data_IF_247119857326
#
_entry.id   IF_247119857326
#
_cell.length_a   1.000
_cell.length_b   1.000
_cell.length_c   1.000
_cell.angle_alpha   90.00
_cell.angle_beta   90.00
_cell.angle_gamma   90.00
#
_symmetry.space_group_name_H-M   'P 1'
#
loop_
_entity.id
_entity.type
_entity.pdbx_description
1 polymer ?
#
# COMPACT_ATOMS: atom_id res chain seq x y z
N UNK A 1 47.98 -90.34 -143.09
CA UNK A 1 47.89 -88.81 -141.77
C UNK A 1 46.86 -89.19 -140.85
N UNK A 2 46.82 -90.39 -140.40
CA UNK A 2 46.16 -91.16 -139.47
C UNK A 2 46.46 -90.10 -137.48
N UNK A 3 47.77 -90.47 -137.91
CA UNK A 3 48.75 -89.59 -136.47
C UNK A 3 47.95 -88.22 -135.78
N UNK A 4 47.35 -87.57 -136.37
CA UNK A 4 47.16 -85.86 -135.89
C UNK A 4 45.47 -86.34 -135.22
N UNK A 5 44.68 -87.37 -135.51
CA UNK A 5 43.40 -87.23 -134.70
C UNK A 5 43.70 -87.75 -133.98
N UNK A 6 44.48 -88.90 -133.34
CA UNK A 6 45.07 -89.57 -131.94
C UNK A 6 45.24 -88.94 -130.37
N UNK A 7 46.47 -87.80 -131.11
CA UNK A 7 46.89 -86.85 -130.17
C UNK A 7 45.35 -85.84 -129.16
N UNK A 8 45.14 -85.43 -130.44
CA UNK A 8 43.78 -84.09 -129.92
C UNK A 8 43.08 -84.86 -129.24
N UNK A 9 42.52 -86.52 -129.42
CA UNK A 9 41.75 -87.16 -128.66
C UNK A 9 41.92 -87.03 -127.33
N UNK A 10 43.35 -87.66 -126.87
CA UNK A 10 44.21 -87.81 -125.71
C UNK A 10 44.14 -86.40 -124.53
N UNK A 11 44.31 -85.16 -125.36
CA UNK A 11 44.39 -84.08 -124.61
C UNK A 11 43.33 -83.49 -124.03
N UNK A 12 42.08 -83.39 -125.12
CA UNK A 12 40.88 -82.87 -124.44
C UNK A 12 39.82 -84.15 -123.73
N UNK A 13 40.72 -85.06 -123.73
CA UNK A 13 40.17 -86.10 -122.14
C UNK A 13 40.95 -85.65 -121.35
N UNK A 14 42.00 -85.17 -120.86
CA UNK A 14 42.52 -85.13 -119.97
C UNK A 14 42.42 -83.48 -119.21
N UNK A 15 41.85 -82.57 -120.08
CA UNK A 15 41.43 -81.31 -119.41
C UNK A 15 39.86 -81.67 -118.73
N UNK A 16 39.08 -82.08 -119.71
CA UNK A 16 37.58 -82.46 -119.35
C UNK A 16 37.74 -83.04 -118.10
N UNK A 17 38.65 -84.63 -117.65
CA UNK A 17 38.39 -85.19 -116.54
C UNK A 17 39.10 -84.13 -115.00
N UNK A 18 40.26 -82.88 -115.96
CA UNK A 18 41.31 -82.48 -114.26
C UNK A 18 39.61 -80.88 -113.94
N UNK A 19 38.82 -80.83 -114.76
CA UNK A 19 37.52 -79.53 -114.70
C UNK A 19 36.02 -80.71 -113.95
N UNK A 20 36.13 -81.75 -114.64
CA UNK A 20 34.99 -82.68 -113.83
C UNK A 20 35.19 -82.71 -112.63
N UNK A 21 36.75 -83.06 -112.37
CA UNK A 21 37.35 -83.51 -110.63
C UNK A 21 36.81 -82.05 -109.81
N UNK A 22 37.19 -80.69 -110.28
CA UNK A 22 36.91 -79.83 -109.65
C UNK A 22 35.41 -79.43 -109.16
N UNK A 23 34.76 -79.36 -110.52
CA UNK A 23 33.44 -79.34 -109.83
C UNK A 23 32.82 -80.43 -108.84
N UNK A 24 32.75 -81.29 -108.73
CA UNK A 24 32.24 -82.62 -107.94
C UNK A 24 33.43 -82.82 -106.47
N UNK A 25 34.40 -81.92 -106.09
CA UNK A 25 34.56 -81.37 -104.93
C UNK A 25 33.67 -80.31 -104.31
N UNK A 26 34.32 -78.91 -105.36
CA UNK A 26 32.93 -78.26 -105.02
C UNK A 26 31.87 -78.21 -104.34
N UNK A 27 30.94 -79.24 -105.26
CA UNK A 27 29.88 -79.81 -105.19
C UNK A 27 30.00 -80.47 -103.38
N UNK A 28 30.56 -81.32 -103.31
CA UNK A 28 30.89 -82.07 -102.11
C UNK A 28 30.96 -81.33 -100.91
N UNK A 29 31.89 -80.15 -100.68
CA UNK A 29 31.96 -79.36 -99.46
C UNK A 29 30.83 -78.51 -99.27
N UNK A 30 30.23 -78.29 -100.54
CA UNK A 30 28.73 -77.55 -100.93
C UNK A 30 27.78 -78.18 -100.13
N UNK A 31 27.63 -79.56 -100.16
CA UNK A 31 26.51 -80.73 -99.46
C UNK A 31 27.13 -80.89 -98.14
N UNK A 32 28.62 -80.94 -97.72
CA UNK A 32 28.77 -80.75 -96.29
C UNK A 32 28.68 -79.97 -95.79
N UNK A 33 29.04 -78.52 -95.98
CA UNK A 33 28.46 -77.67 -95.47
C UNK A 33 27.23 -77.07 -95.45
N UNK A 34 26.04 -77.46 -96.21
CA UNK A 34 24.31 -77.58 -95.91
C UNK A 34 24.48 -79.08 -94.88
N UNK A 35 24.88 -79.83 -94.90
CA UNK A 35 24.41 -80.86 -94.04
C UNK A 35 24.73 -80.02 -92.45
N UNK A 36 26.00 -79.85 -92.43
CA UNK A 36 26.28 -79.29 -91.27
C UNK A 36 26.08 -78.15 -90.64
N UNK A 37 25.60 -77.03 -91.88
CA UNK A 37 24.56 -76.15 -91.22
C UNK A 37 23.22 -76.69 -91.08
N UNK A 38 22.73 -77.56 -91.14
CA UNK A 38 20.86 -78.45 -90.66
C UNK A 38 21.55 -79.01 -89.61
N UNK A 39 22.28 -79.58 -89.35
CA UNK A 39 22.81 -79.80 -87.81
C UNK A 39 22.93 -79.93 -86.62
N UNK A 40 23.98 -78.28 -86.95
CA UNK A 40 23.86 -77.62 -86.35
C UNK A 40 22.92 -76.50 -86.11
N UNK A 41 21.72 -76.18 -86.79
CA UNK A 41 20.72 -75.47 -86.82
C UNK A 41 19.52 -76.58 -86.05
N UNK A 42 19.35 -77.60 -85.87
CA UNK A 42 18.41 -78.95 -85.46
C UNK A 42 19.39 -78.97 -83.96
N UNK A 43 20.25 -78.81 -83.82
CA UNK A 43 21.04 -79.06 -82.56
C UNK A 43 20.97 -77.46 -81.56
N UNK A 44 20.77 -76.36 -82.56
CA UNK A 44 20.57 -74.71 -81.96
C UNK A 44 19.20 -75.05 -81.79
N UNK A 45 18.10 -75.55 -82.28
CA UNK A 45 16.33 -75.64 -81.91
C UNK A 45 16.01 -76.43 -80.50
N UNK A 46 16.85 -77.55 -80.78
CA UNK A 46 16.68 -77.95 -79.34
C UNK A 46 17.28 -77.15 -77.89
N UNK A 47 18.69 -76.64 -77.90
CA UNK A 47 18.83 -75.84 -77.06
C UNK A 47 18.31 -75.21 -76.88
N UNK A 48 17.69 -73.79 -77.74
CA UNK A 48 16.59 -73.08 -77.49
C UNK A 48 15.03 -73.83 -76.84
N UNK A 49 14.66 -75.01 -77.51
CA UNK A 49 13.16 -75.77 -76.54
C UNK A 49 13.81 -76.24 -75.35
N UNK A 50 14.80 -76.72 -75.04
CA UNK A 50 15.19 -76.96 -73.82
C UNK A 50 15.49 -75.44 -72.77
N UNK A 51 15.69 -74.53 -73.19
CA UNK A 51 15.84 -73.55 -72.58
C UNK A 51 14.55 -72.39 -72.21
N UNK A 52 13.99 -73.04 -73.51
CA UNK A 52 12.56 -72.45 -73.27
C UNK A 52 11.85 -73.04 -71.94
N UNK A 53 12.03 -74.62 -72.17
CA UNK A 53 11.22 -75.38 -71.24
C UNK A 53 11.68 -75.09 -69.39
N UNK A 54 12.96 -75.37 -69.26
CA UNK A 54 13.79 -75.10 -67.97
C UNK A 54 13.10 -73.31 -67.71
N UNK A 55 13.21 -72.42 -68.44
CA UNK A 55 12.60 -71.00 -68.25
C UNK A 55 11.02 -71.42 -67.59
N UNK A 56 10.10 -72.00 -68.58
CA UNK A 56 8.97 -72.16 -68.27
C UNK A 56 8.89 -72.95 -66.63
N UNK A 57 9.61 -74.24 -66.82
CA UNK A 57 9.48 -74.67 -65.20
C UNK A 57 9.74 -73.85 -63.84
N UNK A 58 11.05 -72.37 -64.47
CA UNK A 58 11.09 -71.88 -63.46
C UNK A 58 10.06 -71.04 -63.01
N UNK A 59 9.22 -70.39 -63.96
CA UNK A 59 8.38 -69.60 -64.13
C UNK A 59 6.78 -70.20 -63.17
N UNK A 60 6.53 -71.23 -63.46
CA UNK A 60 5.67 -72.23 -63.03
C UNK A 60 5.55 -72.35 -61.39
N UNK A 61 7.25 -72.48 -61.20
CA UNK A 61 7.25 -72.78 -59.61
C UNK A 61 7.24 -71.19 -58.91
N UNK A 62 7.84 -70.20 -59.27
CA UNK A 62 7.66 -69.23 -59.00
C UNK A 62 6.17 -68.72 -58.56
N UNK A 63 5.66 -69.20 -59.57
CA UNK A 63 3.72 -68.82 -60.37
C UNK A 63 3.26 -69.16 -58.55
N UNK A 64 3.99 -70.29 -58.57
CA UNK A 64 2.88 -71.48 -57.51
C UNK A 64 3.38 -70.61 -55.94
N UNK A 65 5.17 -70.44 -55.85
CA UNK A 65 5.43 -70.00 -54.58
C UNK A 65 4.60 -68.49 -54.55
N UNK A 66 4.15 -67.88 -55.34
CA UNK A 66 3.26 -66.31 -55.26
C UNK A 66 1.86 -66.38 -54.96
N UNK A 67 1.43 -67.76 -55.60
CA UNK A 67 0.17 -67.74 -55.31
C UNK A 67 -0.06 -68.63 -53.46
N UNK A 68 0.82 -69.03 -53.37
CA UNK A 68 0.89 -69.56 -51.45
C UNK A 68 1.32 -68.72 -51.01
N UNK A 69 2.03 -67.67 -51.23
CA UNK A 69 2.44 -66.88 -50.53
C UNK A 69 1.41 -65.82 -50.02
N UNK A 70 0.57 -65.49 -51.29
CA UNK A 70 -0.78 -64.77 -51.38
C UNK A 70 -1.64 -65.53 -50.89
N UNK A 71 -1.55 -66.44 -50.44
CA UNK A 71 -3.12 -66.93 -50.08
C UNK A 71 -2.79 -67.20 -48.44
N UNK A 72 -1.37 -67.28 -48.06
CA UNK A 72 -0.99 -67.24 -46.90
C UNK A 72 -1.00 -65.66 -45.85
N UNK A 73 -1.11 -64.83 -46.69
CA UNK A 73 -0.74 -63.23 -46.78
C UNK A 73 -3.05 -62.94 -46.72
N UNK A 74 -3.24 -63.44 -47.49
CA UNK A 74 -4.77 -63.28 -47.70
C UNK A 74 -5.39 -63.40 -45.97
N UNK A 75 -4.52 -64.72 -46.03
CA UNK A 75 -5.22 -65.60 -44.15
C UNK A 75 -4.99 -64.99 -43.11
N UNK A 76 -4.00 -64.26 -43.13
CA UNK A 76 -3.18 -63.26 -42.07
C UNK A 76 -3.67 -61.63 -41.99
N UNK A 77 -4.71 -61.71 -43.56
CA UNK A 77 -5.46 -60.19 -43.01
C UNK A 77 -6.24 -60.58 -42.18
N UNK A 78 -7.32 -61.75 -42.90
CA UNK A 78 -8.51 -61.97 -42.30
C UNK A 78 -8.51 -62.57 -40.89
N UNK A 79 -7.23 -62.74 -40.20
CA UNK A 79 -7.04 -63.09 -38.86
C UNK A 79 -7.05 -61.82 -37.94
N UNK A 80 -6.44 -60.88 -38.72
CA UNK A 80 -6.48 -59.24 -38.07
C UNK A 80 -7.61 -58.66 -38.53
N UNK A 81 -8.58 -58.58 -39.28
CA UNK A 81 -9.85 -58.57 -39.72
C UNK A 81 -10.98 -59.05 -38.52
N UNK A 82 -10.53 -60.26 -38.26
CA UNK A 82 -11.16 -61.05 -37.05
C UNK A 82 -10.37 -60.67 -35.58
N UNK A 83 -10.33 -59.49 -35.33
CA UNK A 83 -9.80 -59.07 -33.93
C UNK A 83 -11.22 -59.70 -33.03
N UNK A 84 -10.90 -60.38 -32.45
CA UNK A 84 -11.66 -61.14 -31.05
C UNK A 84 -12.97 -60.00 -30.55
N UNK A 85 -14.04 -60.35 -30.68
CA UNK A 85 -14.99 -59.07 -30.06
C UNK A 85 -14.90 -58.69 -28.64
N UNK A 86 -14.32 -59.41 -28.18
CA UNK A 86 -14.10 -59.42 -26.17
C UNK A 86 -12.73 -58.73 -26.40
N UNK A 87 -11.79 -58.96 -26.92
CA UNK A 87 -10.31 -57.54 -26.98
C UNK A 87 -10.52 -56.70 -27.41
N UNK A 88 -11.71 -56.39 -28.65
CA UNK A 88 -11.70 -54.87 -28.84
C UNK A 88 -12.57 -54.05 -27.51
N UNK A 89 -13.26 -54.82 -27.07
CA UNK A 89 -14.39 -54.17 -26.27
C UNK A 89 -13.39 -53.38 -24.81
N UNK A 90 -12.77 -54.71 -24.36
CA UNK A 90 -11.83 -54.10 -23.51
C UNK A 90 -10.65 -53.48 -23.44
N UNK A 91 -10.19 -53.06 -25.04
CA UNK A 91 -9.43 -52.29 -25.34
C UNK A 91 -10.11 -50.88 -25.26
N UNK A 92 -11.35 -50.57 -25.62
CA UNK A 92 -12.16 -49.70 -25.62
C UNK A 92 -12.27 -49.11 -24.08
N UNK A 93 -12.69 -49.97 -23.67
CA UNK A 93 -12.97 -49.95 -21.89
C UNK A 93 -11.82 -49.47 -21.44
N UNK A 94 -10.70 -49.81 -21.73
CA UNK A 94 -9.17 -49.01 -21.24
C UNK A 94 -9.33 -47.91 -21.63
N UNK A 95 -9.21 -47.38 -22.78
CA UNK A 95 -8.68 -45.83 -23.53
C UNK A 95 -10.26 -45.19 -23.18
N UNK A 96 -11.58 -45.68 -22.38
CA UNK A 96 -12.18 -44.83 -21.72
C UNK A 96 -11.36 -44.44 -20.34
N UNK A 97 -11.28 -45.40 -19.88
CA UNK A 97 -10.75 -45.46 -18.24
C UNK A 97 -9.88 -45.00 -18.29
N UNK A 98 -8.80 -44.29 -19.12
CA UNK A 98 -6.97 -43.87 -19.06
C UNK A 98 -8.05 -42.09 -19.59
N UNK A 99 -9.03 -42.15 -20.69
CA UNK A 99 -9.25 -40.58 -20.92
C UNK A 99 -10.24 -39.90 -19.38
N UNK A 100 -10.98 -41.06 -18.76
CA UNK A 100 -11.51 -40.29 -17.84
C UNK A 100 -10.38 -40.33 -16.24
N UNK A 101 -9.60 -41.01 -16.34
CA UNK A 101 -8.17 -40.64 -15.70
C UNK A 101 -7.31 -39.41 -15.86
N UNK A 102 -7.19 -39.07 -17.20
CA UNK A 102 -6.40 -37.82 -17.81
C UNK A 102 -7.34 -36.31 -17.48
N UNK A 103 -8.37 -36.76 -17.56
CA UNK A 103 -9.54 -35.32 -16.94
C UNK A 103 -9.16 -35.43 -15.20
N UNK A 104 -9.10 -36.36 -14.78
CA UNK A 104 -9.03 -36.46 -13.46
C UNK A 104 -7.76 -35.73 -13.06
N UNK A 105 -6.77 -36.04 -13.36
CA UNK A 105 -5.59 -35.35 -13.11
C UNK A 105 -5.69 -34.22 -13.45
N UNK A 106 -6.19 -33.81 -15.09
CA UNK A 106 -6.00 -32.15 -15.40
C UNK A 106 -6.63 -31.49 -14.60
N UNK A 107 -8.10 -32.13 -14.21
CA UNK A 107 -8.92 -31.47 -12.86
C UNK A 107 -8.49 -30.88 -11.39
N UNK A 108 -7.42 -32.15 -11.18
CA UNK A 108 -6.91 -32.10 -9.83
C UNK A 108 -5.72 -31.10 -9.94
N UNK A 109 -4.58 -30.86 -11.16
CA UNK A 109 -3.98 -29.99 -11.39
C UNK A 109 -4.31 -28.37 -11.09
N UNK A 110 -5.57 -28.32 -12.16
CA UNK A 110 -6.53 -27.07 -12.03
C UNK A 110 -6.91 -26.57 -10.20
N UNK A 111 -7.24 -27.27 -9.59
CA UNK A 111 -8.17 -27.75 -8.34
C UNK A 111 -6.74 -26.99 -7.43
N UNK A 112 -5.06 -27.83 -7.38
CA UNK A 112 -4.05 -27.43 -6.81
C UNK A 112 -3.81 -26.30 -7.31
N UNK A 113 -3.74 -26.16 -8.49
CA UNK A 113 -2.92 -24.70 -8.74
C UNK A 113 -3.51 -23.12 -7.58
N UNK A 114 -5.35 -23.55 -8.06
CA UNK A 114 -5.87 -22.64 -7.66
C UNK A 114 -5.29 -22.47 -5.64
N UNK A 115 -5.52 -23.53 -5.21
CA UNK A 115 -5.12 -23.57 -3.62
C UNK A 115 -4.06 -23.30 -3.41
N UNK A 116 -2.81 -23.38 -4.32
CA UNK A 116 -1.59 -22.62 -4.09
C UNK A 116 -1.83 -21.18 -4.64
N UNK A 117 -2.17 -20.64 -5.33
CA UNK A 117 -2.60 -19.53 -5.62
C UNK A 117 -3.28 -18.45 -4.40
N UNK A 118 -4.42 -19.41 -3.43
CA UNK A 118 -4.95 -18.90 -2.85
C UNK A 118 -3.98 -18.70 -1.11
N UNK A 119 -3.11 -19.72 -0.97
CA UNK A 119 -2.59 -20.07 -0.25
C UNK A 119 -1.41 -18.87 -0.37
N UNK A 120 -0.69 -18.75 -1.34
CA UNK A 120 -0.03 -17.12 -1.57
C UNK A 120 -0.51 -16.08 -1.01
N UNK A 121 -1.91 -16.16 -1.81
CA UNK A 121 -2.63 -14.73 -1.23
C UNK A 121 -2.55 -14.06 0.60
N UNK A 122 -3.36 -15.71 0.91
CA UNK A 122 -2.98 -16.04 2.68
C UNK A 122 -1.87 -15.67 3.02
N UNK A 123 -0.53 -15.60 2.86
CA UNK A 123 0.74 -15.33 3.02
C UNK A 123 1.03 -13.92 3.14
N UNK A 124 0.53 -13.17 1.93
CA UNK A 124 0.77 -11.94 1.30
C UNK A 124 -0.22 -10.70 2.72
N UNK A 125 -0.84 -11.49 2.78
CA UNK A 125 -2.47 -11.16 3.87
C UNK A 125 -2.27 -11.29 4.96
N UNK A 126 -1.19 -12.65 5.40
CA UNK A 126 -0.45 -12.65 6.79
C UNK A 126 0.69 -11.43 7.10
N UNK A 127 1.08 -11.20 6.20
CA UNK A 127 2.66 -10.25 5.97
C UNK A 127 1.99 -9.08 6.27
N UNK A 128 1.08 -8.88 6.03
CA UNK A 128 0.36 -7.24 6.38
C UNK A 128 -0.10 -6.85 7.85
N UNK A 129 -0.71 -7.66 8.41
CA UNK A 129 -0.97 -8.06 9.22
C UNK A 129 -0.24 -7.34 11.04
N UNK A 130 1.22 -7.96 10.72
CA UNK A 130 2.20 -7.44 11.77
C UNK A 130 2.73 -5.86 11.95
N UNK A 131 2.45 -5.38 10.61
CA UNK A 131 2.56 -4.34 10.05
C UNK A 131 1.54 -3.01 10.92
N UNK A 132 0.49 -3.60 10.43
CA UNK A 132 -0.76 -2.75 10.94
C UNK A 132 -0.77 -2.99 12.45
N UNK A 133 -0.28 -4.17 12.88
CA UNK A 133 -0.22 -3.95 14.51
C UNK A 133 0.59 -3.31 15.13
N UNK A 134 1.79 -3.23 14.36
CA UNK A 134 3.27 -2.50 15.14
C UNK A 134 2.73 -0.53 14.82
N UNK A 135 1.99 -0.45 13.96
CA UNK A 135 1.53 0.96 14.05
C UNK A 135 0.60 1.26 14.75
N UNK A 136 -0.39 0.61 15.40
CA UNK A 136 -1.50 0.49 16.25
C UNK A 136 -0.95 0.66 17.49
N UNK A 137 0.21 -0.34 17.72
CA UNK A 137 0.95 -0.36 19.18
C UNK A 137 2.08 0.98 19.23
N UNK A 138 2.52 1.53 18.14
CA UNK A 138 3.18 2.31 18.51
C UNK A 138 1.91 3.69 18.85
N UNK A 139 1.03 3.91 17.92
CA UNK A 139 0.02 4.85 18.34
C UNK A 139 -0.92 4.73 19.79
N UNK A 140 -0.89 3.63 20.64
CA UNK A 140 -1.27 3.41 21.86
C UNK A 140 0.04 3.51 22.76
N UNK A 141 1.06 3.52 22.18
CA UNK A 141 2.31 4.15 23.18
C UNK A 141 2.32 5.75 23.62
N UNK A 142 2.30 6.21 22.16
CA UNK A 142 2.36 7.85 21.81
C UNK A 142 1.25 7.98 22.44
N UNK A 143 -0.41 7.65 22.52
CA UNK A 143 -1.47 8.18 23.47
C UNK A 143 -1.36 7.78 24.68
N UNK A 144 -0.38 7.08 25.50
CA UNK A 144 -0.34 6.62 26.71
C UNK A 144 0.90 7.69 27.18
N UNK A 145 1.83 7.82 26.63
CA UNK A 145 3.03 9.24 27.60
C UNK A 145 1.61 10.30 27.34
N UNK A 146 1.17 10.98 26.50
CA UNK A 146 0.70 12.37 26.29
C UNK A 146 -0.21 12.13 27.70
N UNK A 147 -0.98 11.20 27.61
CA UNK A 147 -2.39 11.15 28.98
C UNK A 147 -1.69 10.93 30.77
N UNK A 148 -0.30 10.45 30.47
CA UNK A 148 0.54 10.50 31.24
C UNK A 148 0.81 12.15 31.80
N UNK A 149 1.32 12.48 30.64
CA UNK A 149 1.76 13.79 30.52
C UNK A 149 0.65 14.85 31.00
N UNK A 150 -0.56 15.08 30.36
CA UNK A 150 -1.75 15.80 31.05
C UNK A 150 -2.31 15.62 32.40
N UNK A 151 -1.46 14.08 32.94
CA UNK A 151 -2.00 13.51 34.19
C UNK A 151 -1.14 14.48 35.08
N UNK A 152 0.15 14.77 34.91
CA UNK A 152 1.21 15.43 35.56
C UNK A 152 1.07 16.52 35.70
N UNK A 153 0.60 17.43 34.52
CA UNK A 153 -0.05 18.78 34.28
C UNK A 153 -1.31 19.18 35.24
N UNK A 154 -2.16 18.24 35.40
CA UNK A 154 -3.68 18.35 36.02
C UNK A 154 -2.86 18.16 38.07
N UNK A 155 -2.31 17.14 38.14
CA UNK A 155 -1.93 17.35 39.33
C UNK A 155 -0.73 18.51 40.26
N UNK A 156 0.18 18.84 38.72
CA UNK A 156 0.57 20.41 39.51
C UNK A 156 -0.21 21.72 39.41
N UNK A 157 -1.30 21.17 38.74
CA UNK A 157 -2.74 22.76 38.50
C UNK A 157 -3.18 22.39 39.87
N UNK A 158 -3.80 20.83 40.60
CA UNK A 158 -4.29 21.36 41.52
C UNK A 158 -3.31 21.47 42.59
N UNK A 159 -2.28 21.35 42.81
CA UNK A 159 -1.49 21.77 43.90
C UNK A 159 -1.06 22.76 44.17
N UNK A 160 -0.64 23.78 42.55
CA UNK A 160 -0.69 25.24 42.65
C UNK A 160 -2.21 26.02 43.53
N UNK A 161 -2.53 25.59 43.05
CA UNK A 161 -4.57 25.62 43.81
C UNK A 161 -4.26 25.51 45.09
N UNK A 162 -4.25 24.82 45.69
CA UNK A 162 -4.29 24.29 46.99
C UNK A 162 -3.35 25.04 48.05
N UNK A 163 -1.79 24.92 47.52
CA UNK A 163 -0.60 25.79 47.74
C UNK A 163 -1.60 27.25 47.97
N UNK A 164 -1.95 27.97 46.55
CA UNK A 164 -2.25 29.43 46.92
C UNK A 164 -3.26 29.45 47.40
N UNK A 165 -4.62 28.52 47.89
CA UNK A 165 -5.54 28.77 48.79
C UNK A 165 -5.40 28.64 50.45
N UNK A 166 -3.98 27.77 50.21
CA UNK A 166 -3.85 27.96 51.99
C UNK A 166 -2.41 29.10 52.01
N UNK A 167 -1.93 29.89 51.14
CA UNK A 167 -1.54 31.01 51.80
C UNK A 167 -2.45 31.98 51.31
N UNK A 168 -3.43 32.34 50.74
CA UNK A 168 -4.77 33.26 51.06
C UNK A 168 -4.98 33.12 52.12
N UNK A 169 -5.16 31.70 53.27
CA UNK A 169 -5.87 31.64 54.50
C UNK A 169 -5.06 32.00 55.51
N UNK A 170 -3.79 31.90 55.41
CA UNK A 170 -2.65 32.24 56.36
C UNK A 170 -2.73 33.71 56.33
N UNK A 171 -2.28 33.96 54.97
CA UNK A 171 -2.73 35.92 55.46
C UNK A 171 -4.06 36.66 55.63
N UNK A 172 -4.73 36.08 55.00
CA UNK A 172 -6.13 36.31 56.35
C UNK A 172 -5.87 36.03 57.02
N UNK A 173 -5.60 34.86 58.11
CA UNK A 173 -5.48 34.94 59.89
C UNK A 173 -4.17 36.04 60.21
N UNK A 174 -2.96 35.86 59.10
CA UNK A 174 -2.42 37.42 60.05
C UNK A 174 -2.65 38.28 60.09
N UNK A 175 -3.65 38.95 58.89
CA UNK A 175 -3.99 40.07 58.97
C UNK A 175 -5.30 40.17 59.50
N UNK A 176 -6.20 39.37 60.33
CA UNK A 176 -7.14 39.42 61.50
C UNK A 176 -5.84 39.11 62.58
N UNK A 177 -5.22 38.84 62.92
CA UNK A 177 -4.37 38.83 64.29
C UNK A 177 -3.84 40.10 64.16
N UNK A 178 -3.35 40.67 63.03
CA UNK A 178 -2.52 41.94 63.04
C UNK A 178 -3.46 43.30 63.28
N UNK A 179 -4.77 42.83 62.60
CA UNK A 179 -6.46 44.22 62.83
C UNK A 179 -7.15 43.96 64.40
N UNK A 180 -6.45 42.94 65.12
CA UNK A 180 -6.97 42.86 66.09
C UNK A 180 -6.03 42.98 67.34
N UNK A 181 -4.82 42.79 67.15
CA UNK A 181 -3.63 43.79 68.09
C UNK A 181 -3.84 45.31 67.48
N UNK A 182 -3.92 45.75 66.57
CA UNK A 182 -4.31 46.73 66.35
C UNK A 182 -5.75 47.59 67.74
N UNK A 183 -6.75 47.22 67.41
CA UNK A 183 -7.82 47.30 68.06
C UNK A 183 -7.66 46.90 69.59
N UNK A 184 -6.83 46.38 70.00
CA UNK A 184 -6.64 45.84 71.21
C UNK A 184 -5.79 47.06 72.19
N UNK A 185 -4.67 47.80 71.30
CA UNK A 185 -4.12 48.64 71.39
C UNK A 185 -4.41 49.79 71.62
N UNK A 186 -5.41 50.38 70.56
CA UNK A 186 -6.40 51.55 70.57
C UNK A 186 -7.19 51.86 71.71
N UNK A 187 -8.15 49.90 72.35
CA UNK A 187 -8.89 50.23 73.00
C UNK A 187 -8.09 50.13 74.35
N UNK A 188 -6.60 50.04 74.70
CA UNK A 188 -5.81 50.04 75.45
C UNK A 188 -5.79 51.74 76.05
N UNK A 189 -5.33 52.74 75.05
CA UNK A 189 -5.21 54.16 74.67
C UNK A 189 -6.52 54.49 74.99
N UNK A 190 -7.73 54.62 74.78
CA UNK A 190 -9.21 54.67 75.01
C UNK A 190 -9.05 54.80 76.39
N UNK A 191 -9.06 53.45 76.59
CA UNK A 191 -9.40 53.63 78.36
C UNK A 191 -8.73 54.13 79.03
N UNK A 192 -7.40 54.37 78.98
CA UNK A 192 -6.62 55.31 79.30
C UNK A 192 -7.23 56.98 79.74
N UNK A 193 -7.40 57.26 78.14
CA UNK A 193 -8.20 58.52 78.38
C UNK A 193 -9.23 58.35 78.75
N UNK A 194 -10.24 57.27 78.81
CA UNK A 194 -11.54 57.95 79.56
C UNK A 194 -11.55 57.80 81.06
N UNK A 195 -10.39 57.23 81.65
CA UNK A 195 -9.77 57.45 83.16
C UNK A 195 -9.43 58.54 83.03
N UNK A 196 -8.84 59.42 82.06
CA UNK A 196 -8.12 60.79 82.27
C UNK A 196 -9.23 61.91 82.41
N UNK A 197 -10.48 61.86 81.51
CA UNK A 197 -11.69 61.85 81.23
C UNK A 197 -12.67 61.96 82.72
N UNK A 198 -13.05 61.18 82.85
CA UNK A 198 -13.42 60.39 84.36
C UNK A 198 -13.30 61.47 85.35
N UNK A 199 -11.60 61.73 85.71
CA UNK A 199 -10.69 61.80 86.65
C UNK A 199 -10.53 63.68 86.49
N UNK A 200 -10.90 64.38 85.01
CA UNK A 200 -10.95 65.61 85.25
C UNK A 200 -12.06 65.64 85.32
N UNK A 201 -13.68 65.18 85.15
CA UNK A 201 -14.33 65.69 85.39
C UNK A 201 -14.62 65.78 86.56
N UNK A 202 -14.06 64.31 87.64
CA UNK A 202 -14.20 64.53 88.72
C UNK A 202 -13.57 65.63 89.60
N UNK A 203 -12.39 66.01 88.70
CA UNK A 203 -11.34 67.29 89.40
C UNK A 203 -12.31 68.57 88.71
N UNK A 204 -13.02 68.50 87.58
CA UNK A 204 -14.00 70.09 87.38
C UNK A 204 -15.14 70.23 88.66
N UNK A 205 -15.51 69.06 88.70
CA UNK A 205 -16.44 68.96 89.97
C UNK A 205 -15.71 69.90 91.09
N UNK A 206 -14.61 69.57 91.26
CA UNK A 206 -14.03 70.25 92.31
C UNK A 206 -13.76 71.56 92.32
N UNK A 207 -13.39 71.95 90.64
CA UNK A 207 -12.75 73.40 90.68
C UNK A 207 -14.17 74.52 89.60
N UNK A 208 -15.00 73.71 90.41
CA UNK A 208 -16.36 74.51 89.55
C UNK A 208 -16.52 75.60 90.92
N UNK A 209 -15.64 75.58 92.38
CA UNK A 209 -15.29 76.94 92.88
C UNK A 209 -13.86 77.28 92.60
N UNK A 210 -14.16 78.46 91.83
CA UNK A 210 -13.25 79.72 90.85
C UNK A 210 -12.91 79.56 89.98
N UNK A 211 -13.50 80.74 89.08
CA UNK A 211 -12.99 80.87 87.50
C UNK A 211 -12.10 82.36 87.60
N UNK A 212 -10.98 81.98 87.16
CA UNK A 212 -10.18 83.43 86.21
C UNK A 212 -9.49 82.81 84.96
N UNK A 213 -9.71 83.60 83.49
CA UNK A 213 -9.31 83.53 82.73
C UNK A 213 -7.92 84.56 82.35
N UNK A 214 -6.78 84.58 81.72
CA UNK A 214 -6.05 85.62 81.43
C UNK A 214 -5.21 85.35 79.88
N UNK A 215 -5.20 86.44 79.06
CA UNK A 215 -5.13 86.28 77.70
C UNK A 215 -3.87 87.08 77.84
N UNK A 216 -2.65 86.31 77.06
CA UNK A 216 -1.32 86.82 76.60
C UNK A 216 -0.94 86.68 74.83
N UNK A 217 -1.37 87.85 74.18
CA UNK A 217 -0.56 88.37 73.35
C UNK A 217 0.24 87.89 72.02
N UNK A 218 -0.13 88.33 70.68
CA UNK A 218 0.71 87.86 69.51
C UNK A 218 1.79 89.32 69.08
N UNK A 219 2.59 88.94 68.74
CA UNK A 219 3.72 89.93 68.26
C UNK A 219 4.34 89.62 67.16
N UNK A 220 4.14 90.81 66.34
CA UNK A 220 4.41 90.77 64.85
C UNK A 220 5.80 91.26 64.92
N UNK A 221 6.81 90.49 64.17
CA UNK A 221 8.12 90.54 63.96
C UNK A 221 8.14 91.45 62.30
N UNK A 222 8.31 91.99 62.05
CA UNK A 222 8.76 92.60 60.50
C UNK A 222 10.12 91.62 60.16
N UNK A 223 9.84 90.87 58.89
CA UNK A 223 11.29 90.42 58.52
C UNK A 223 12.18 91.21 57.43
N UNK A 224 13.54 91.35 57.60
CA UNK A 224 14.59 91.74 56.94
C UNK A 224 14.80 91.40 55.65
N UNK A 225 15.08 92.47 54.19
CA UNK A 225 15.26 92.29 53.22
C UNK A 225 15.79 91.58 52.45
N UNK A 226 17.29 90.63 53.21
CA UNK A 226 17.84 89.68 52.89
C UNK A 226 17.40 88.41 53.73
N UNK A 227 16.19 88.37 54.41
CA UNK A 227 15.72 87.07 54.71
C UNK A 227 14.30 86.69 53.66
N UNK A 228 13.86 87.70 53.32
CA UNK A 228 12.89 87.78 51.81
C UNK A 228 13.46 87.18 50.69
N UNK A 229 15.09 87.94 50.60
CA UNK A 229 15.52 87.46 49.43
C UNK A 229 15.96 85.89 49.43
N UNK A 230 16.38 85.50 50.35
CA UNK A 230 17.00 84.19 51.12
C UNK A 230 15.69 82.77 50.48
N UNK A 231 14.33 83.89 51.32
CA UNK A 231 13.41 83.09 50.95
C UNK A 231 12.76 83.04 49.48
N UNK A 232 12.82 83.74 49.19
CA UNK A 232 12.37 84.07 47.41
C UNK A 232 13.15 82.55 46.57
N UNK A 233 14.78 82.68 46.92
CA UNK A 233 15.31 81.61 46.28
C UNK A 233 15.34 80.07 46.59
N UNK A 234 15.00 80.08 48.03
CA UNK A 234 14.65 78.21 47.95
C UNK A 234 13.30 78.51 47.87
N UNK A 235 12.64 79.19 47.64
CA UNK A 235 10.95 78.95 46.96
C UNK A 235 11.05 78.52 45.61
N UNK A 236 11.85 79.32 44.64
CA UNK A 236 12.37 78.99 43.55
C UNK A 236 12.99 77.63 43.52
N UNK A 237 14.17 77.31 44.34
CA UNK A 237 14.52 76.42 43.77
C UNK A 237 13.87 74.65 44.04
N UNK A 238 13.10 74.61 45.07
CA UNK A 238 11.82 74.25 45.61
C UNK A 238 11.11 73.52 44.39
N UNK A 239 10.53 74.87 43.94
CA UNK A 239 9.36 74.18 42.31
C UNK A 239 10.64 74.45 41.13
N UNK A 240 11.71 74.31 41.14
CA UNK A 240 12.62 73.54 40.04
C UNK A 240 12.94 71.97 40.54
N UNK A 241 12.68 71.86 41.77
CA UNK A 241 12.76 70.20 42.28
C UNK A 241 11.18 69.75 42.17
N UNK A 242 10.30 70.34 42.44
CA UNK A 242 8.90 70.08 42.27
C UNK A 242 8.49 69.67 40.71
N UNK A 243 9.27 70.97 39.69
CA UNK A 243 8.69 70.10 38.36
C UNK A 243 9.75 68.92 37.97
N UNK A 244 10.87 68.94 37.96
CA UNK A 244 11.94 67.83 38.07
C UNK A 244 11.12 66.48 38.11
N UNK A 245 10.82 66.38 39.49
CA UNK A 245 10.11 65.28 39.83
C UNK A 245 8.76 64.88 39.87
N UNK A 246 8.25 66.33 38.84
CA UNK A 246 6.52 66.06 38.53
C UNK A 246 5.60 66.30 39.57
N UNK A 247 5.98 66.72 41.18
CA UNK A 247 4.85 66.97 41.79
C UNK A 247 3.84 68.26 41.75
N UNK A 248 2.64 67.57 42.52
CA UNK A 248 1.96 68.74 42.84
C UNK A 248 2.10 69.81 43.85
N UNK A 249 2.27 68.77 45.09
CA UNK A 249 2.88 69.41 46.27
C UNK A 249 4.19 69.04 46.92
N UNK A 250 4.82 70.16 47.89
CA UNK A 250 6.02 70.26 48.32
C UNK A 250 5.76 68.77 49.11
N UNK A 251 4.98 68.28 49.54
CA UNK A 251 5.56 67.00 50.82
C UNK A 251 5.05 65.89 49.80
N UNK A 252 4.68 65.61 48.49
CA UNK A 252 4.52 64.27 47.68
C UNK A 252 6.56 64.46 47.36
N UNK A 253 7.25 65.32 47.71
CA UNK A 253 8.25 65.22 46.78
C UNK A 253 9.58 64.00 47.54
N UNK A 254 9.04 63.81 48.55
CA UNK A 254 10.17 62.60 49.26
C UNK A 254 9.33 61.22 49.26
N UNK A 255 7.56 61.31 49.05
CA UNK A 255 7.47 59.87 48.52
C UNK A 255 7.94 59.51 47.17
N UNK A 256 7.78 60.29 45.74
CA UNK A 256 8.16 60.45 44.59
C UNK A 256 9.50 59.85 44.72
N UNK A 257 10.77 60.40 45.40
CA UNK A 257 12.37 60.25 45.37
C UNK A 257 12.08 58.47 46.23
N UNK A 258 11.13 58.32 47.11
CA UNK A 258 11.25 56.92 47.77
C UNK A 258 10.76 56.00 46.76
N UNK A 259 9.33 56.55 45.79
CA UNK A 259 9.11 55.48 44.84
C UNK A 259 9.86 55.48 43.41
N UNK A 260 10.62 56.70 43.54
CA UNK A 260 12.04 56.31 42.12
C UNK A 260 13.03 55.35 42.24
N UNK A 261 13.79 55.56 43.87
CA UNK A 261 14.29 54.64 44.77
C UNK A 261 14.10 53.26 44.57
N UNK A 262 12.98 52.83 45.08
CA UNK A 262 12.27 52.01 45.36
C UNK A 262 12.24 51.01 43.65
N UNK A 263 11.93 52.07 42.47
CA UNK A 263 11.42 51.80 41.14
C UNK A 263 13.27 50.99 40.43
N UNK A 264 14.02 52.07 41.28
CA UNK A 264 15.61 51.80 40.97
C UNK A 264 16.13 50.16 41.10
N UNK A 265 15.94 50.30 42.90
CA UNK A 265 16.29 48.74 43.29
C UNK A 265 15.48 47.48 42.82
N UNK A 266 14.39 47.73 41.64
CA UNK A 266 13.81 46.41 41.21
C UNK A 266 14.30 46.56 40.06
N UNK A 267 14.55 47.76 38.86
CA UNK A 267 15.63 47.44 38.14
C UNK A 267 16.74 46.88 38.06
N UNK A 268 17.44 47.31 39.11
CA UNK A 268 18.61 46.37 39.57
C UNK A 268 18.84 44.98 39.81
N UNK A 269 17.48 44.63 40.46
CA UNK A 269 17.21 43.32 40.93
C UNK A 269 17.00 42.75 39.63
N UNK A 270 15.95 43.13 38.70
CA UNK A 270 15.73 42.67 37.71
C UNK A 270 17.44 42.11 36.28
N UNK A 271 18.19 43.64 36.65
CA UNK A 271 19.55 43.48 35.96
C UNK A 271 20.06 41.95 36.39
N UNK A 272 20.08 41.73 37.82
CA UNK A 272 20.78 40.78 38.29
C UNK A 272 20.38 39.21 38.10
N UNK A 273 18.93 39.47 38.10
CA UNK A 273 18.38 38.19 38.19
C UNK A 273 18.14 37.69 36.24
N UNK A 274 18.34 38.76 35.38
CA UNK A 274 18.65 38.26 33.67
C UNK A 274 19.88 38.10 33.67
N UNK A 275 21.02 38.61 33.87
CA UNK A 275 22.42 38.44 34.40
C UNK A 275 22.73 36.73 34.88
N UNK A 276 22.22 36.46 36.00
CA UNK A 276 21.61 35.22 36.45
C UNK A 276 21.28 34.11 35.50
N UNK A 277 20.22 34.26 35.21
CA UNK A 277 19.72 33.47 33.86
C UNK A 277 20.79 33.52 32.93
N UNK A 278 21.33 34.34 32.49
CA UNK A 278 22.50 34.61 31.20
C UNK A 278 23.37 33.08 31.53
N UNK A 279 23.87 33.50 32.72
CA UNK A 279 25.07 32.87 33.11
C UNK A 279 24.35 30.88 33.31
N UNK A 280 23.25 31.09 33.92
CA UNK A 280 22.85 29.39 33.88
C UNK A 280 22.71 29.11 32.10
N UNK A 281 21.67 29.84 31.23
CA UNK A 281 21.98 29.31 30.24
C UNK A 281 23.49 29.08 29.13
N UNK A 282 24.53 29.67 29.41
CA UNK A 282 25.60 29.71 29.20
C UNK A 282 26.07 28.53 29.75
N UNK A 283 25.83 27.81 31.05
CA UNK A 283 26.31 27.13 31.86
C UNK A 283 25.86 25.58 30.78
N UNK A 284 24.99 25.75 30.81
CA UNK A 284 23.70 24.63 30.38
C UNK A 284 23.95 24.41 28.65
N UNK A 285 24.44 25.68 28.08
CA UNK A 285 24.90 25.65 26.54
C UNK A 285 25.98 24.78 26.74
N UNK A 286 27.11 25.14 26.88
CA UNK A 286 28.42 24.88 27.39
C UNK A 286 27.90 22.83 27.52
N UNK A 287 27.41 22.60 28.76
CA UNK A 287 27.14 21.52 29.34
C UNK A 287 26.44 20.77 27.79
N UNK A 288 25.51 21.25 27.01
CA UNK A 288 24.92 20.58 25.99
C UNK A 288 25.68 20.06 24.33
N UNK A 289 26.65 21.45 24.28
CA UNK A 289 27.40 21.07 23.83
C UNK A 289 28.95 20.20 23.78
N UNK A 290 29.15 19.74 25.19
CA UNK A 290 30.07 19.00 25.54
C UNK A 290 29.20 17.49 25.27
N UNK A 291 28.02 17.49 25.47
CA UNK A 291 26.67 15.92 25.43
C UNK A 291 27.05 15.97 24.07
N UNK A 292 26.53 17.12 23.16
CA UNK A 292 27.30 16.86 22.11
C UNK A 292 28.51 16.31 21.21
N UNK A 293 29.46 16.69 21.80
CA UNK A 293 31.21 16.32 21.53
C UNK A 293 30.58 14.87 22.15
N UNK A 294 30.50 14.68 23.06
CA UNK A 294 30.10 13.27 23.59
C UNK A 294 29.58 12.23 22.87
N UNK A 295 28.54 13.10 22.15
CA UNK A 295 27.97 11.96 21.43
C UNK A 295 28.59 11.50 19.77
N UNK A 296 29.10 12.88 19.38
CA UNK A 296 29.66 13.00 18.29
C UNK A 296 30.84 12.10 18.27
N UNK A 297 31.90 12.19 19.57
CA UNK A 297 33.20 11.32 19.31
C UNK A 297 33.34 10.33 20.39
N UNK A 298 32.44 9.82 21.44
CA UNK A 298 32.01 8.85 22.24
C UNK A 298 30.76 7.57 21.49
N UNK A 299 31.94 6.60 20.19
CA UNK A 299 30.52 5.41 20.41
C UNK A 299 30.70 4.76 21.65
N UNK A 300 28.86 4.57 21.94
CA UNK A 300 28.64 3.52 22.85
C UNK A 300 28.67 2.32 22.04
N UNK A 301 29.36 1.05 21.98
CA UNK A 301 29.71 -0.06 21.18
C UNK A 301 28.09 -0.69 21.58
N UNK A 302 27.31 0.08 20.96
CA UNK A 302 25.78 -0.95 20.77
C UNK A 302 24.78 -0.53 19.97
N UNK A 303 24.92 -1.37 19.13
CA UNK A 303 24.02 -0.82 17.95
C UNK A 303 23.54 -0.43 16.20
N UNK A 304 24.65 0.41 16.53
CA UNK A 304 24.29 1.35 14.80
C UNK A 304 25.72 1.65 14.27
N UNK A 305 26.33 0.04 14.14
CA UNK A 305 27.57 0.07 12.86
C UNK A 305 27.58 -1.45 12.33
N UNK A 306 26.20 -1.59 11.46
CA UNK A 306 25.84 -2.66 10.46
C UNK A 306 25.35 -2.09 9.05
N UNK A 307 25.01 -0.83 8.86
CA UNK A 307 24.61 0.15 8.48
C UNK A 307 25.37 0.42 7.26
N UNK A 308 27.02 0.93 7.42
CA UNK A 308 28.05 1.63 6.75
C UNK A 308 29.40 0.57 6.84
N UNK A 309 29.34 -0.28 6.16
CA UNK A 309 31.32 -0.68 5.66
C UNK A 309 31.37 0.29 4.59
N UNK A 310 32.05 0.31 3.94
CA UNK A 310 32.58 1.18 2.63
C UNK A 310 32.17 -0.27 1.41
N UNK A 311 32.43 -1.54 1.73
CA UNK A 311 32.06 -2.76 1.27
C UNK A 311 30.47 -3.01 1.22
N UNK A 312 29.62 -2.54 1.80
CA UNK A 312 28.12 -2.45 1.71
C UNK A 312 27.53 -1.22 0.74
N UNK A 313 28.26 -0.45 0.96
CA UNK A 313 27.75 0.69 -0.25
C UNK A 313 28.33 0.34 -1.45
N UNK A 314 29.52 -0.32 -1.98
CA UNK A 314 29.98 -0.64 -3.12
C UNK A 314 28.70 -1.41 -3.77
N UNK A 315 28.27 -3.01 -2.65
CA UNK A 315 27.84 -3.77 -3.36
C UNK A 315 25.93 -3.13 -3.25
N UNK A 316 26.07 -2.35 -2.67
CA UNK A 316 24.43 -1.95 -2.89
C UNK A 316 24.38 -0.33 -4.65
N UNK A 317 25.68 -0.21 -4.56
CA UNK A 317 25.76 0.33 -5.45
C UNK A 317 25.31 -0.18 -7.25
N UNK A 318 26.24 -1.22 -7.00
CA UNK A 318 26.13 -1.98 -8.30
C UNK A 318 25.10 -2.52 -7.93
N UNK A 319 23.90 -2.94 -7.15
CA UNK A 319 22.82 -3.80 -7.23
C UNK A 319 21.96 -2.37 -7.81
N UNK A 320 21.71 -1.28 -7.29
CA UNK A 320 20.51 -0.33 -7.71
C UNK A 320 21.74 0.46 -9.46
N UNK A 321 22.45 0.10 -9.92
CA UNK A 321 22.91 0.02 -11.37
C UNK A 321 22.38 -0.85 -11.93
N UNK A 322 22.32 -2.27 -11.39
CA UNK A 322 21.90 -3.30 -12.07
C UNK A 322 20.28 -3.14 -11.98
N UNK A 323 19.55 -2.59 -11.13
CA UNK A 323 17.97 -2.67 -11.04
C UNK A 323 17.48 -1.21 -12.30
N UNK A 324 18.42 -0.44 -12.33
CA UNK A 324 18.22 0.82 -13.20
C UNK A 324 18.46 0.20 -14.68
N UNK A 325 19.68 -0.44 -14.95
CA UNK A 325 19.70 -1.33 -16.42
C UNK A 325 18.51 -1.90 -16.56
N UNK A 326 17.72 -2.46 -15.97
CA UNK A 326 16.74 -3.32 -15.89
C UNK A 326 15.45 -2.83 -16.57
N UNK A 327 15.30 -1.70 -15.22
CA UNK A 327 14.31 -0.60 -15.26
C UNK A 327 14.45 -0.48 -16.97
N UNK A 328 15.97 0.40 -17.34
CA UNK A 328 15.73 1.05 -18.78
C UNK A 328 15.57 0.01 -20.19
N UNK A 329 15.82 -1.45 -19.95
CA UNK A 329 15.22 -2.58 -20.77
C UNK A 329 13.55 -2.61 -20.58
N UNK A 330 12.81 -2.76 -19.23
CA UNK A 330 11.39 -3.19 -19.42
C UNK A 330 10.86 -1.64 -20.19
N UNK A 331 11.60 -0.56 -19.86
CA UNK A 331 10.68 0.75 -20.59
C UNK A 331 10.81 0.45 -22.04
N UNK A 332 12.27 0.07 -22.46
CA UNK A 332 12.21 -0.04 -24.26
C UNK A 332 10.80 -1.25 -24.47
N UNK A 333 11.16 -2.58 -23.68
CA UNK A 333 10.26 -3.65 -24.36
C UNK A 333 8.44 -2.98 -24.05
N UNK A 334 7.95 -2.36 -23.20
CA UNK A 334 7.12 -1.21 -22.76
C UNK A 334 6.93 -0.52 -24.32
N UNK A 335 7.65 0.16 -24.81
CA UNK A 335 7.49 1.24 -26.27
C UNK A 335 7.12 0.32 -26.94
N UNK A 336 7.84 -0.71 -27.22
CA UNK A 336 8.14 -2.09 -28.29
C UNK A 336 6.63 -2.38 -28.25
N UNK A 337 5.97 -2.66 -27.59
CA UNK A 337 4.54 -3.31 -26.73
C UNK A 337 3.69 -2.24 -27.61
N UNK A 338 3.47 -1.27 -27.39
CA UNK A 338 2.72 0.15 -27.57
C UNK A 338 2.85 0.57 -29.03
N UNK A 339 3.72 0.38 -29.48
CA UNK A 339 4.34 0.58 -31.13
C UNK A 339 3.14 -0.22 -31.72
N UNK A 340 3.35 -1.77 -31.00
CA UNK A 340 2.85 -2.93 -31.38
C UNK A 340 1.59 -2.87 -31.51
N UNK A 341 1.00 -2.17 -30.77
CA UNK A 341 -0.21 -2.23 -30.34
C UNK A 341 -1.47 -0.68 -31.05
N UNK A 342 -0.46 -0.30 -31.63
CA UNK A 342 -1.34 1.34 -32.23
C UNK A 342 -0.77 0.78 -33.70
N UNK A 343 0.64 0.19 -33.98
CA UNK A 343 0.62 -0.30 -35.57
C UNK A 343 -0.64 -1.79 -35.30
N UNK A 344 -1.50 -2.29 -34.56
CA UNK A 344 -2.68 -3.29 -34.87
C UNK A 344 -3.59 -2.64 -34.86
N UNK A 345 -3.91 -1.84 -34.00
CA UNK A 345 -4.80 -0.21 -34.12
C UNK A 345 -5.38 0.01 -35.52
N UNK A 346 -4.33 0.90 -36.07
CA UNK A 346 -3.91 1.20 -37.29
C UNK A 346 -4.17 0.20 -38.31
N UNK A 347 -4.20 -1.06 -38.06
CA UNK A 347 -4.49 -2.14 -39.53
C UNK A 347 -5.83 -2.18 -38.89
N UNK A 348 -6.44 -2.18 -37.80
CA UNK A 348 -8.09 -2.44 -37.64
C UNK A 348 -8.89 -1.52 -38.04
N UNK A 349 -8.61 -0.78 -37.74
CA UNK A 349 -9.30 0.93 -38.31
C UNK A 349 -9.60 0.50 -39.77
N UNK A 350 -8.75 0.15 -40.53
CA UNK A 350 -8.99 -0.27 -42.09
C UNK A 350 -10.01 -1.32 -42.35
N UNK A 351 -10.55 -2.12 -41.57
CA UNK A 351 -11.27 -2.82 -42.12
C UNK A 351 -13.03 -2.55 -41.69
N UNK A 352 -13.56 -1.96 -42.95
CA UNK A 352 -14.77 -1.89 -42.91
C UNK A 352 -15.59 -3.59 -42.75
N UNK A 353 -16.31 -3.71 -41.71
CA UNK A 353 -16.96 -4.91 -42.05
C UNK A 353 -18.17 -4.36 -42.45
N UNK A 354 -18.92 -5.34 -43.35
CA UNK A 354 -20.12 -4.43 -44.07
C UNK A 354 -21.03 -5.24 -43.03
N UNK A 355 -21.93 -4.00 -42.53
CA UNK A 355 -23.29 -4.25 -41.97
C UNK A 355 -23.23 -3.89 -40.30
N UNK A 356 -22.42 -3.01 -39.67
CA UNK A 356 -22.25 -2.17 -38.41
C UNK A 356 -22.28 -0.94 -38.97
N UNK A 357 -23.40 0.45 -38.48
CA UNK A 357 -23.19 1.14 -38.57
C UNK A 357 -22.56 2.15 -36.92
N UNK A 358 -21.44 1.94 -37.48
CA UNK A 358 -20.13 2.90 -36.41
C UNK A 358 -20.28 4.36 -36.42
N UNK A 359 -21.64 4.48 -35.36
CA UNK A 359 -21.90 6.26 -34.71
C UNK A 359 -21.17 6.17 -34.22
N UNK A 360 -19.30 6.82 -34.29
CA UNK A 360 -18.72 6.93 -33.46
C UNK A 360 -18.43 8.46 -34.06
N UNK A 361 -19.25 9.48 -33.51
CA UNK A 361 -19.42 10.65 -33.59
C UNK A 361 -17.60 10.97 -32.82
N UNK A 362 -16.82 12.32 -33.34
CA UNK A 362 -15.53 12.68 -32.72
C UNK A 362 -15.91 12.89 -31.52
N UNK A 363 -15.85 12.64 -30.54
CA UNK A 363 -15.56 13.30 -29.28
C UNK A 363 -14.03 14.31 -29.23
N UNK A 364 -14.13 15.48 -28.12
CA UNK A 364 -12.87 16.49 -28.24
C UNK A 364 -11.78 15.55 -27.09
N UNK A 365 -10.37 16.77 -27.40
CA UNK A 365 -9.42 16.03 -26.63
C UNK A 365 -9.32 16.56 -25.19
N UNK A 366 -8.99 15.68 -24.49
CA UNK A 366 -8.53 15.99 -22.91
C UNK A 366 -9.77 15.86 -22.06
N UNK A 367 -9.82 14.39 -21.37
CA UNK A 367 -9.81 14.62 -19.44
C UNK A 367 -9.27 13.07 -19.17
N UNK A 368 -8.75 13.47 -17.79
CA UNK A 368 -8.52 12.07 -17.22
C UNK A 368 -9.17 11.18 -16.95
N UNK A 369 -8.87 9.92 -17.28
CA UNK A 369 -9.79 8.91 -16.56
C UNK A 369 -9.62 8.48 -14.60
N UNK A 370 -10.57 9.00 -14.16
CA UNK A 370 -10.64 9.21 -12.85
C UNK A 370 -11.41 7.77 -12.08
N UNK A 371 -11.19 7.22 -11.33
CA UNK A 371 -11.70 6.25 -10.50
C UNK A 371 -13.28 5.95 -9.73
N UNK A 372 -14.11 6.03 -11.02
CA UNK A 372 -14.81 5.81 -11.11
C UNK A 372 -16.17 4.96 -11.58
N UNK A 373 -15.43 3.96 -12.27
CA UNK A 373 -16.18 2.88 -13.59
C UNK A 373 -16.05 1.29 -12.59
N UNK A 374 -14.99 1.64 -11.61
CA UNK A 374 -15.03 -0.03 -10.91
C UNK A 374 -15.71 -0.32 -9.91
N UNK A 375 -16.37 1.10 -9.24
CA UNK A 375 -17.38 0.16 -8.22
C UNK A 375 -18.72 0.10 -8.59
N UNK A 376 -19.25 -0.16 -9.83
CA UNK A 376 -20.02 -0.53 -10.34
C UNK A 376 -19.94 -2.20 -10.84
N UNK A 377 -18.65 -2.52 -11.10
CA UNK A 377 -18.52 -3.89 -11.62
C UNK A 377 -18.36 -5.10 -10.68
N UNK A 378 -17.58 -4.77 -9.29
CA UNK A 378 -17.83 -5.13 -8.21
C UNK A 378 -19.11 -6.47 -7.62
N UNK A 379 -19.88 -5.55 -7.29
CA UNK A 379 -21.28 -5.31 -6.98
C UNK A 379 -22.48 -6.65 -7.72
N UNK A 380 -22.23 -6.59 -9.30
CA UNK A 380 -22.55 -7.92 -10.35
C UNK A 380 -21.82 -9.08 -9.56
N UNK A 381 -20.37 -9.23 -9.79
CA UNK A 381 -19.87 -10.29 -9.19
C UNK A 381 -19.96 -10.64 -7.56
N UNK A 382 -20.39 -9.88 -6.80
CA UNK A 382 -20.35 -10.41 -5.47
C UNK A 382 -21.94 -11.19 -5.65
N UNK A 383 -23.01 -10.44 -6.30
CA UNK A 383 -24.45 -11.21 -6.12
C UNK A 383 -24.26 -12.59 -6.78
N UNK A 384 -23.44 -12.41 -8.03
CA UNK A 384 -23.30 -14.02 -8.54
C UNK A 384 -22.58 -14.83 -7.78
N UNK A 385 -21.34 -14.37 -7.26
CA UNK A 385 -21.02 -15.69 -5.96
C UNK A 385 -21.73 -15.92 -4.63
N UNK A 386 -22.65 -14.89 -4.54
CA UNK A 386 -23.50 -15.37 -3.39
C UNK A 386 -24.72 -16.40 -3.72
N UNK A 387 -25.20 -16.28 -5.08
CA UNK A 387 -26.16 -17.55 -5.73
C UNK A 387 -25.59 -18.46 -5.91
N UNK A 388 -24.10 -18.56 -6.42
CA UNK A 388 -23.41 -19.98 -6.43
C UNK A 388 -23.29 -20.73 -5.25
N UNK A 389 -22.75 -20.19 -4.10
CA UNK A 389 -22.58 -20.54 -2.66
C UNK A 389 -24.16 -20.99 -2.08
N UNK A 390 -25.58 -20.64 -2.84
CA UNK A 390 -26.80 -20.98 -2.28
C UNK A 390 -27.00 -22.25 -3.04
N UNK A 391 -26.33 -22.32 -4.27
CA UNK A 391 -26.84 -23.42 -5.29
C UNK A 391 -26.04 -25.59 -4.76
N UNK A 392 -25.29 -25.07 -3.62
CA UNK A 392 -24.00 -25.83 -4.01
C UNK A 392 -24.00 -26.62 -2.53
N UNK A 393 -25.31 -26.10 -1.76
CA UNK A 393 -25.12 -27.06 -0.39
C UNK A 393 -26.39 -28.20 -0.64
N UNK A 394 -25.87 -29.26 -0.52
CA UNK A 394 -26.80 -30.79 -0.56
C UNK A 394 -25.25 -31.91 -0.40
N UNK A 395 -26.10 -32.44 0.74
CA UNK A 395 -25.39 -33.18 1.70
C UNK A 395 -24.57 -33.15 2.83
N UNK A 396 -24.72 -33.95 3.83
CA UNK A 396 -24.53 -33.12 5.16
C UNK A 396 -23.08 -34.39 5.99
N UNK A 397 -23.25 -33.95 7.40
CA UNK A 397 -21.95 -34.59 7.93
C UNK A 397 -20.79 -34.17 8.47
N UNK A 398 -20.09 -34.00 9.37
CA UNK A 398 -20.47 -34.13 11.05
C UNK A 398 -20.08 -32.82 11.87
N UNK A 399 -20.74 -32.41 12.80
CA UNK A 399 -20.04 -31.70 13.95
C UNK A 399 -18.57 -32.03 15.05
N UNK A 400 -17.81 -31.26 14.92
CA UNK A 400 -16.75 -31.28 16.12
C UNK A 400 -15.82 -30.15 15.62
N UNK A 401 -16.33 -28.94 16.32
CA UNK A 401 -15.15 -28.23 16.92
C UNK A 401 -15.94 -26.88 17.41
N UNK A 402 -15.55 -27.11 19.07
CA UNK A 402 -16.03 -26.10 20.26
C UNK A 402 -15.38 -24.73 19.96
N UNK A 403 -16.41 -24.01 19.91
CA UNK A 403 -16.86 -22.46 20.85
C UNK A 403 -15.42 -22.28 20.81
N UNK A 404 -14.63 -20.86 20.05
CA UNK A 404 -13.98 -20.01 20.84
C UNK A 404 -14.40 -18.57 19.45
N UNK A 405 -15.98 -18.10 19.96
CA UNK A 405 -15.91 -16.71 19.47
C UNK A 405 -17.24 -16.37 20.27
N UNK A 406 -16.91 -16.11 21.64
CA UNK A 406 -17.47 -15.61 22.73
C UNK A 406 -16.55 -15.31 23.78
N UNK A 407 -15.67 -14.42 24.03
CA UNK A 407 -14.69 -13.97 24.88
C UNK A 407 -14.00 -12.68 24.30
N UNK A 408 -15.09 -11.60 23.46
CA UNK A 408 -14.20 -10.57 23.08
C UNK A 408 -15.40 -9.21 23.46
N UNK A 409 -16.43 -9.86 24.12
CA UNK A 409 -17.67 -8.54 24.44
C UNK A 409 -17.69 -8.40 25.84
N UNK A 410 -16.69 -8.21 26.90
CA UNK A 410 -16.59 -8.68 28.22
C UNK A 410 -15.33 -7.27 29.06
N UNK A 411 -15.54 -5.90 28.41
CA UNK A 411 -14.40 -5.03 28.79
C UNK A 411 -15.59 -3.28 28.01
N UNK A 412 -16.96 -3.82 28.55
CA UNK A 412 -17.58 -2.77 28.73
C UNK A 412 -18.49 -2.52 29.91
N UNK A 413 -18.05 -2.79 30.94
CA UNK A 413 -18.21 -2.64 32.53
C UNK A 413 -17.28 -1.75 33.48
N UNK A 414 -16.85 -0.81 33.26
CA UNK A 414 -16.41 0.40 34.06
C UNK A 414 -16.56 1.78 33.16
N UNK A 415 -17.70 1.93 32.76
CA UNK A 415 -17.95 3.47 32.77
C UNK A 415 -18.90 4.21 32.98
N UNK A 416 -19.10 4.72 34.40
CA UNK A 416 -19.96 5.57 35.12
C UNK A 416 -20.25 6.43 34.28
N UNK A 417 -21.58 6.91 33.39
CA UNK A 417 -22.04 8.14 33.00
C UNK A 417 -23.76 8.05 33.56
N UNK A 418 -23.50 8.96 34.62
CA UNK A 418 -24.59 9.50 35.28
C UNK A 418 -25.83 9.63 34.73
N UNK A 419 -26.59 9.15 35.36
CA UNK A 419 -28.50 9.01 34.78
C UNK A 419 -28.49 10.32 33.19
N UNK A 420 -28.70 9.58 32.55
CA UNK A 420 -29.45 10.35 31.41
C UNK A 420 -30.57 9.36 31.01
N UNK A 421 -32.07 9.86 31.55
CA UNK A 421 -33.21 9.53 31.14
C UNK A 421 -33.38 8.77 29.79
N UNK A 422 -33.03 7.37 29.77
CA UNK A 422 -33.65 6.72 28.84
C UNK A 422 -34.60 6.08 28.33
N UNK A 423 -35.65 7.15 28.84
CA UNK A 423 -37.20 6.56 28.66
C UNK A 423 -37.43 6.98 27.57
N UNK A 424 -37.31 6.63 26.61
CA UNK A 424 -38.20 6.10 25.09
C UNK A 424 -37.09 6.43 23.87
N UNK A 425 -36.93 4.36 23.40
CA UNK A 425 -36.53 4.15 22.37
C UNK A 425 -37.18 3.78 21.50
N UNK A 426 -37.83 4.61 20.20
CA UNK A 426 -39.20 3.98 19.69
C UNK A 426 -39.08 3.21 18.33
N UNK A 427 -40.06 1.83 19.01
CA UNK A 427 -40.29 0.98 18.24
C UNK A 427 -40.29 0.56 16.95
N UNK A 428 -39.55 -0.05 16.02
CA UNK A 428 -39.63 -0.24 14.77
C UNK A 428 -40.87 0.33 13.99
N UNK A 429 -42.16 -0.29 14.73
CA UNK A 429 -43.30 0.05 14.14
C UNK A 429 -43.93 1.57 14.27
N UNK A 430 -43.48 2.55 15.47
CA UNK A 430 -43.38 3.59 15.67
C UNK A 430 -42.75 4.68 14.62
N UNK A 431 -41.20 4.41 14.39
CA UNK A 431 -40.76 4.82 13.02
C UNK A 431 -41.47 4.57 12.25
N UNK A 432 -42.04 3.88 11.65
CA UNK A 432 -42.46 3.55 10.53
C UNK A 432 -43.78 4.75 10.25
N UNK A 433 -44.42 4.42 11.83
CA UNK A 433 -45.36 5.35 11.74
C UNK A 433 -45.74 6.58 12.13
N UNK A 434 -44.28 7.21 12.09
CA UNK A 434 -43.65 8.42 12.04
C UNK A 434 -43.47 9.40 10.20
N UNK A 435 -42.88 7.77 9.86
CA UNK A 435 -42.52 8.02 8.39
C UNK A 435 -43.50 8.28 7.73
N UNK A 436 -44.60 7.39 7.74
CA UNK A 436 -45.86 7.95 6.97
C UNK A 436 -46.63 8.76 7.36
N UNK A 437 -46.75 9.33 8.81
CA UNK A 437 -47.49 11.05 8.99
C UNK A 437 -46.43 12.15 8.34
N UNK A 438 -45.04 12.23 8.06
CA UNK A 438 -44.58 12.86 7.61
C UNK A 438 -44.85 13.01 6.11
N UNK A 439 -44.89 11.90 5.77
CA UNK A 439 -45.27 11.91 4.08
C UNK A 439 -46.65 12.49 3.97
N UNK A 440 -47.58 12.07 4.57
CA UNK A 440 -49.03 12.36 4.28
C UNK A 440 -49.47 14.15 4.41
N UNK A 441 -48.16 14.61 5.74
CA UNK A 441 -48.25 16.03 5.74
C UNK A 441 -47.24 16.82 5.18
N UNK A 442 -46.68 16.54 4.17
CA UNK A 442 -45.46 16.95 2.99
C UNK A 442 -46.97 17.04 1.93
N UNK A 443 -47.07 15.58 1.78
CA UNK A 443 -48.00 15.62 0.43
C UNK A 443 -49.38 16.43 0.38
N UNK A 444 -49.89 16.71 1.63
CA UNK A 444 -51.04 17.73 1.91
C UNK A 444 -50.75 19.06 1.76
N UNK A 445 -49.22 19.23 2.07
CA UNK A 445 -48.93 20.77 2.31
C UNK A 445 -48.99 21.17 1.15
N UNK A 446 -48.50 20.35 -0.13
CA UNK A 446 -48.29 20.40 -1.45
C UNK A 446 -49.66 20.58 -2.24
N UNK A 447 -50.92 20.12 -1.80
CA UNK A 447 -51.96 20.14 -2.44
C UNK A 447 -52.13 21.36 -2.04
N UNK A 448 -52.51 21.97 -0.75
CA UNK A 448 -52.91 23.01 -0.26
C UNK A 448 -52.16 24.57 -1.40
N UNK A 449 -50.82 24.38 -1.51
CA UNK A 449 -50.27 25.47 -2.36
C UNK A 449 -50.73 25.69 -3.89
N UNK A 450 -51.22 24.47 -4.09
CA UNK A 450 -51.85 23.92 -5.75
C UNK A 450 -53.16 24.78 -5.74
N UNK A 451 -54.12 24.64 -4.64
CA UNK A 451 -55.57 25.53 -4.62
C UNK A 451 -55.16 26.90 -4.35
N UNK A 452 -54.46 27.51 -4.07
CA UNK A 452 -54.45 28.73 -3.54
C UNK A 452 -53.61 29.78 -5.00
N UNK A 453 -53.33 29.56 -6.02
CA UNK A 453 -53.14 30.10 -6.89
C UNK A 453 -53.90 30.43 -8.31
N UNK A 454 -55.63 29.92 -7.94
CA UNK A 454 -56.48 30.02 -8.78
C UNK A 454 -57.31 31.49 -8.54
N UNK A 455 -57.17 32.61 -8.10
CA UNK A 455 -57.88 33.53 -7.55
C UNK A 455 -57.51 34.83 -7.92
N UNK A 456 -56.84 35.60 -8.73
CA UNK A 456 -56.50 36.76 -8.97
C UNK A 456 -55.77 36.45 -10.90
N UNK A 457 -55.93 36.32 -11.52
CA UNK A 457 -56.03 36.56 -13.08
C UNK A 457 -57.29 36.78 -13.80
#
# INVERSE_FOLDING_TARGET
RERRGALWAQACATEFQAFVGLEHQTLLLSLWGRASSVVCALAAREKLQNYIFDKMNVHNVLLYEVKRRGGMLEGLQRNEATQDPSLLQVIRQLENNIEKMLMKIRTGEKIYYLYLKMVDFLKDELAQLPLQLDVLQHMVEVYQVELKGMRLMAVDATKATEEAKTDMTNMETEFIAERRFRENSLNFQKKQIDRIRVKDASERHRRVVSPRELWVQKGKLEASKAQIEHQAQVTSEVDKIKCAVQCSHLWDIAGRFLAQQKTGENLQQQIVECGQKREELETKLKELELERAELKFHQTPSSIRYIFTPKNLEAEEVRLHQVHTQMLKNQELLLSFENGVDNLLIRLCGITVPGHVCALNPLPPALPVTVRSWAGQERALCSYLFSIMFLLNETPVPRAFPTCFTRLCSFADAFDFADIDHSYVPNRDEIKKQGVRLIETMTKAAKKKQRGGRKGA
#
